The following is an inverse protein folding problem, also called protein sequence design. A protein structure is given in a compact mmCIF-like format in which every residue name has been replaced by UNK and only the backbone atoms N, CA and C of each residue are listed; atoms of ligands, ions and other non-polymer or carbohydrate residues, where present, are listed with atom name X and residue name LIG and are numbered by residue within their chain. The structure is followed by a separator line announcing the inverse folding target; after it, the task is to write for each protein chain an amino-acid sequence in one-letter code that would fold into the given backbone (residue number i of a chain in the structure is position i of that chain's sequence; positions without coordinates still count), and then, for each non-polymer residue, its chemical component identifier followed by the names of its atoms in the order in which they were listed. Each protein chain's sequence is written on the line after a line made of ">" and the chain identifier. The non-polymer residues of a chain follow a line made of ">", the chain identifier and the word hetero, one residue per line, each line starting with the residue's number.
data_IF_359725995399
#
_entry.id   IF_359725995399
#
_cell.length_a   1.000
_cell.length_b   1.000
_cell.length_c   1.000
_cell.angle_alpha   90.00
_cell.angle_beta   90.00
_cell.angle_gamma   90.00
#
_symmetry.space_group_name_H-M   'P 1'
#
loop_
_entity.id
_entity.type
_entity.pdbx_description
1 polymer ?
#
# COMPACT_ATOMS: atom_id res chain seq x y z
N UNK A 1 2.87 -1.13 13.41
CA UNK A 1 4.41 -1.54 12.99
C UNK A 1 5.46 -1.45 13.97
N UNK A 2 5.73 -0.15 14.27
CA UNK A 2 6.48 0.55 15.57
C UNK A 2 5.80 0.07 16.79
N UNK A 3 4.84 0.14 16.98
CA UNK A 3 4.26 0.42 18.18
C UNK A 3 4.00 -1.40 19.01
N UNK A 4 3.78 -1.79 17.86
CA UNK A 4 3.64 -3.33 18.12
C UNK A 4 5.42 -4.28 18.11
N UNK A 5 6.36 -3.66 17.40
CA UNK A 5 7.75 -3.93 17.58
C UNK A 5 8.19 -3.18 18.96
N UNK A 6 7.83 -2.46 19.27
CA UNK A 6 8.39 -1.58 20.54
C UNK A 6 7.66 -2.47 21.96
N UNK A 7 6.64 -3.06 21.74
CA UNK A 7 5.32 -3.68 22.64
C UNK A 7 6.59 -4.84 22.92
N UNK A 8 6.88 -5.98 21.57
CA UNK A 8 7.34 -6.96 21.52
C UNK A 8 8.77 -6.95 21.80
N UNK A 9 9.93 -6.21 21.59
CA UNK A 9 11.01 -5.94 22.14
C UNK A 9 10.72 -5.91 23.59
N UNK A 10 9.97 -4.74 24.43
CA UNK A 10 9.86 -4.75 25.39
C UNK A 10 9.12 -6.05 26.40
N UNK A 11 8.59 -6.69 25.93
CA UNK A 11 7.87 -7.88 26.71
C UNK A 11 8.82 -9.18 26.25
N UNK A 12 10.43 -9.48 26.08
CA UNK A 12 10.66 -10.57 25.52
C UNK A 12 9.77 -11.45 24.64
N UNK A 13 9.50 -10.84 23.57
CA UNK A 13 8.76 -11.41 21.84
C UNK A 13 7.29 -12.11 22.61
N UNK A 14 6.97 -11.59 23.93
CA UNK A 14 5.40 -12.47 24.07
C UNK A 14 4.46 -11.32 23.29
N UNK A 15 3.83 -12.36 22.21
CA UNK A 15 2.74 -11.94 21.54
C UNK A 15 1.59 -11.38 22.23
N UNK A 16 0.84 -11.33 23.05
CA UNK A 16 -0.23 -11.02 24.28
C UNK A 16 0.04 -9.57 23.92
N UNK A 17 1.06 -9.10 24.17
CA UNK A 17 1.51 -7.45 24.51
C UNK A 17 1.04 -6.40 23.32
N UNK A 18 1.42 -7.01 21.78
CA UNK A 18 0.99 -6.06 21.19
C UNK A 18 -0.45 -6.27 20.86
N UNK A 19 -1.31 -7.54 21.07
CA UNK A 19 -2.79 -8.04 21.08
C UNK A 19 -3.35 -6.74 22.45
N UNK A 20 -2.78 -6.55 23.52
CA UNK A 20 -3.39 -5.82 24.60
C UNK A 20 -3.05 -4.25 23.99
N UNK A 21 -2.16 -4.01 23.77
CA UNK A 21 -2.09 -2.79 23.42
C UNK A 21 -2.45 -2.25 22.14
N UNK A 22 -2.92 -3.28 21.58
CA UNK A 22 -3.94 -2.55 20.29
C UNK A 22 -6.01 -2.33 20.68
N UNK A 23 -5.94 -3.31 21.45
CA UNK A 23 -7.11 -3.33 22.09
C UNK A 23 -7.58 -2.41 23.22
N UNK A 24 -6.39 -1.63 24.11
CA UNK A 24 -6.19 -0.37 24.39
C UNK A 24 -6.62 1.09 23.48
N UNK A 25 -5.74 0.86 22.51
CA UNK A 25 -5.89 2.06 21.79
C UNK A 25 -7.19 2.05 20.82
N UNK A 26 -7.65 0.64 20.68
CA UNK A 26 -9.22 0.96 20.04
C UNK A 26 -10.59 0.97 21.17
N UNK A 27 -9.91 0.92 22.25
CA UNK A 27 -10.67 1.52 23.64
C UNK A 27 -10.68 3.20 23.98
N UNK A 28 -9.87 3.53 23.40
CA UNK A 28 -9.54 5.16 23.67
C UNK A 28 -10.02 5.43 22.42
N UNK A 29 -10.08 5.05 21.67
CA UNK A 29 -10.66 5.76 20.24
C UNK A 29 -12.45 5.86 20.20
N UNK A 30 -12.46 4.44 20.94
CA UNK A 30 -14.11 4.42 21.39
C UNK A 30 -14.44 5.59 22.47
N UNK A 31 -13.97 5.30 23.29
CA UNK A 31 -14.00 6.57 23.97
C UNK A 31 -13.99 7.60 23.86
N UNK A 32 -13.15 8.15 23.11
CA UNK A 32 -12.66 9.69 22.42
C UNK A 32 -13.98 10.00 21.16
N UNK A 33 -14.33 8.80 20.70
CA UNK A 33 -15.21 8.73 19.49
C UNK A 33 -16.79 9.50 20.32
N UNK A 34 -17.31 8.82 21.23
CA UNK A 34 -18.64 8.63 22.62
C UNK A 34 -18.20 10.02 23.16
N UNK A 35 -17.23 10.76 23.48
CA UNK A 35 -17.23 11.78 24.14
C UNK A 35 -16.62 13.18 23.53
N UNK A 36 -16.22 12.96 22.51
CA UNK A 36 -15.51 14.22 21.46
C UNK A 36 -16.44 14.25 20.62
N UNK A 37 -17.08 12.97 19.60
CA UNK A 37 -17.97 13.62 18.70
C UNK A 37 -18.90 13.86 18.63
N UNK A 38 -19.33 15.46 18.53
CA UNK A 38 -20.69 15.95 18.71
C UNK A 38 -21.34 15.20 17.31
N UNK A 39 -22.64 15.06 17.26
CA UNK A 39 -23.89 14.35 16.29
C UNK A 39 -23.33 15.35 15.21
N UNK A 40 -22.80 14.57 13.85
CA UNK A 40 -22.36 16.53 13.15
C UNK A 40 -23.83 16.74 11.67
N UNK A 41 -24.80 15.91 12.46
CA UNK A 41 -26.22 16.43 12.07
C UNK A 41 -27.46 16.26 12.68
N UNK A 42 -27.53 17.31 12.88
CA UNK A 42 -29.20 18.02 13.53
C UNK A 42 -30.52 16.64 13.12
N UNK A 43 -31.03 16.15 13.53
CA UNK A 43 -31.93 14.82 13.25
C UNK A 43 -33.09 15.76 12.61
N UNK A 44 -33.24 16.91 12.39
CA UNK A 44 -34.25 17.63 11.42
C UNK A 44 -34.39 17.91 9.97
N UNK A 45 -32.56 17.31 9.60
CA UNK A 45 -32.19 17.55 8.35
C UNK A 45 -32.55 16.16 7.67
N UNK A 46 -33.10 15.23 8.41
CA UNK A 46 -32.91 13.89 8.04
C UNK A 46 -34.95 14.04 6.80
N UNK A 47 -35.15 14.86 6.68
CA UNK A 47 -36.32 15.21 5.98
C UNK A 47 -35.89 14.89 4.41
N UNK A 48 -36.17 13.54 3.95
CA UNK A 48 -35.72 12.63 3.20
C UNK A 48 -35.96 11.47 3.20
N UNK A 49 -36.47 10.29 2.17
CA UNK A 49 -36.08 8.98 1.96
C UNK A 49 -34.39 9.18 2.26
N UNK A 50 -34.15 8.27 3.20
CA UNK A 50 -32.32 8.39 3.39
C UNK A 50 -32.10 7.73 2.00
N UNK A 51 -31.12 8.78 1.09
CA UNK A 51 -30.38 8.24 -0.10
C UNK A 51 -29.96 6.98 0.11
N UNK A 52 -31.22 5.82 -0.85
CA UNK A 52 -30.51 4.69 -0.94
C UNK A 52 -29.33 4.59 -1.92
N UNK A 53 -28.40 4.89 -1.81
CA UNK A 53 -27.05 4.44 -2.67
C UNK A 53 -26.32 3.72 -1.15
N UNK A 54 -27.36 2.86 -0.87
CA UNK A 54 -26.64 1.31 -0.38
C UNK A 54 -25.78 0.96 -1.52
N UNK A 55 -24.40 0.47 -1.33
CA UNK A 55 -23.51 0.01 -1.96
C UNK A 55 -24.27 -1.13 -2.90
N UNK A 56 -24.23 -0.94 -4.40
CA UNK A 56 -25.29 -1.80 -4.88
C UNK A 56 -23.74 -2.10 -6.06
N UNK A 57 -24.07 -3.33 -7.10
CA UNK A 57 -23.19 -3.85 -7.98
C UNK A 57 -23.36 -2.95 -9.52
N UNK A 58 -24.54 -2.21 -9.85
CA UNK A 58 -25.11 -1.77 -10.65
C UNK A 58 -24.55 -0.16 -10.21
N UNK A 59 -23.91 0.56 -9.06
CA UNK A 59 -23.72 1.57 -8.56
C UNK A 59 -22.01 1.69 -8.99
N UNK A 60 -21.45 0.18 -8.42
CA UNK A 60 -19.72 -0.30 -8.59
C UNK A 60 -19.48 0.15 -10.47
N UNK A 61 -20.91 -0.51 -11.27
CA UNK A 61 -20.00 -0.79 -12.52
C UNK A 61 -20.77 0.34 -13.20
N UNK A 62 -21.68 1.07 -12.61
CA UNK A 62 -21.70 3.02 -13.21
C UNK A 62 -20.16 3.65 -12.87
N UNK A 63 -19.89 3.86 -12.08
CA UNK A 63 -18.54 3.90 -11.29
C UNK A 63 -17.02 4.22 -12.06
N UNK A 64 -17.35 2.77 -12.15
CA UNK A 64 -16.35 1.82 -13.57
C UNK A 64 -16.14 2.85 -14.76
N UNK A 65 -17.58 2.67 -15.15
CA UNK A 65 -17.74 3.10 -16.49
C UNK A 65 -17.53 4.85 -16.96
N UNK A 66 -17.46 5.35 -15.32
CA UNK A 66 -17.72 7.08 -15.30
C UNK A 66 -15.89 7.82 -16.11
N UNK A 67 -15.96 8.13 -17.27
CA UNK A 67 -14.38 8.45 -17.89
C UNK A 67 -13.49 9.06 -17.00
N UNK A 68 -13.54 9.89 -15.74
CA UNK A 68 -13.01 10.43 -15.14
C UNK A 68 -12.28 9.73 -13.86
N UNK A 69 -13.37 9.01 -13.82
CA UNK A 69 -13.16 8.38 -11.97
C UNK A 69 -13.11 6.77 -12.42
N UNK A 70 -13.09 6.11 -13.38
CA UNK A 70 -13.06 4.42 -13.66
C UNK A 70 -11.85 3.89 -13.62
N UNK A 71 -10.91 5.25 -14.25
CA UNK A 71 -9.14 5.45 -14.29
C UNK A 71 -9.04 4.94 -13.11
N UNK A 72 -8.83 6.25 -12.34
CA UNK A 72 -8.98 6.19 -10.89
C UNK A 72 -8.73 5.10 -9.96
N UNK A 73 -10.19 4.28 -9.90
CA UNK A 73 -10.62 2.96 -9.38
C UNK A 73 -9.44 2.12 -10.16
N UNK A 74 -9.47 1.83 -11.23
CA UNK A 74 -8.46 1.00 -11.70
C UNK A 74 -6.93 0.95 -11.07
N UNK A 75 -6.68 2.48 -10.95
CA UNK A 75 -5.46 2.66 -10.75
C UNK A 75 -5.06 2.52 -9.51
N UNK A 76 -6.42 2.68 -8.17
CA UNK A 76 -6.17 2.52 -7.15
C UNK A 76 -6.12 0.54 -6.83
N UNK A 77 -6.59 -0.18 -7.72
CA UNK A 77 -6.91 -1.64 -7.93
C UNK A 77 -5.68 -2.20 -8.02
N UNK A 78 -4.47 -2.07 -9.43
CA UNK A 78 -3.69 -2.11 -10.17
C UNK A 78 -2.25 -2.22 -8.91
N UNK A 79 -2.59 -0.85 -8.35
CA UNK A 79 -1.38 -0.32 -7.67
C UNK A 79 -1.83 -1.07 -5.86
N UNK A 80 -2.71 -1.13 -5.94
CA UNK A 80 -2.51 -2.38 -4.16
C UNK A 80 -2.06 -3.32 -5.09
N UNK A 81 -2.49 -4.22 -5.55
CA UNK A 81 -2.09 -5.67 -5.77
C UNK A 81 -0.60 -5.53 -6.28
N UNK A 82 -0.11 -4.88 -7.25
CA UNK A 82 1.33 -4.73 -7.13
C UNK A 82 2.08 -4.35 -5.93
N UNK A 83 1.54 -2.68 -5.01
CA UNK A 83 1.96 -2.68 -3.83
C UNK A 83 1.61 -3.74 -2.61
N UNK A 84 0.48 -4.07 -2.51
CA UNK A 84 0.03 -4.55 -1.12
C UNK A 84 0.58 -6.40 -1.79
N UNK A 85 0.92 -6.67 -3.26
CA UNK A 85 1.54 -7.98 -3.10
C UNK A 85 2.95 -7.83 -3.06
N UNK A 86 3.49 -6.78 -3.24
CA UNK A 86 4.92 -6.61 -2.99
C UNK A 86 4.99 -6.76 -1.03
N UNK A 87 4.31 -5.77 -0.24
CA UNK A 87 4.44 -5.78 0.68
C UNK A 87 4.33 -7.10 1.77
N UNK A 88 3.18 -7.94 1.04
CA UNK A 88 3.06 -9.36 1.83
C UNK A 88 4.03 -10.60 1.35
N UNK A 89 5.01 -10.17 0.04
CA UNK A 89 5.60 -11.08 -0.75
C UNK A 89 7.02 -10.49 -0.21
N UNK A 90 7.47 -9.28 0.24
CA UNK A 90 8.76 -8.97 0.60
C UNK A 90 9.28 -9.76 1.69
N UNK A 91 8.66 -10.34 3.41
CA UNK A 91 9.57 -11.18 3.76
C UNK A 91 9.51 -12.71 3.19
N UNK A 92 9.07 -13.17 2.60
CA UNK A 92 9.46 -14.08 1.65
C UNK A 92 10.66 -14.14 0.78
N UNK A 93 10.47 -12.51 0.19
CA UNK A 93 11.64 -12.39 -0.76
C UNK A 93 13.16 -12.32 -0.24
N UNK A 94 13.22 -11.24 0.94
CA UNK A 94 14.22 -11.47 1.84
C UNK A 94 14.88 -12.68 2.10
N UNK A 95 14.34 -13.58 3.02
CA UNK A 95 14.27 -14.84 3.62
C UNK A 95 14.85 -15.85 2.47
N UNK A 96 14.52 -15.72 1.22
CA UNK A 96 14.93 -16.52 -0.02
C UNK A 96 16.70 -15.69 0.05
N UNK A 97 16.12 -14.48 -0.34
CA UNK A 97 17.70 -13.75 -0.69
C UNK A 97 18.56 -13.64 -0.05
N UNK A 98 18.45 -12.50 1.53
CA UNK A 98 18.68 -12.45 2.00
C UNK A 98 18.75 -13.04 3.28
N UNK A 99 18.33 -14.12 3.42
CA UNK A 99 18.22 -15.06 5.01
C UNK A 99 18.05 -14.41 6.07
N UNK A 100 16.79 -13.25 5.55
CA UNK A 100 16.35 -12.45 6.73
C UNK A 100 15.00 -13.12 7.38
N UNK A 101 14.61 -13.61 8.89
CA UNK A 101 13.92 -14.39 9.34
C UNK A 101 12.82 -12.91 9.89
N UNK A 102 11.85 -13.09 11.02
CA UNK A 102 11.01 -12.47 11.07
C UNK A 102 11.52 -11.01 11.81
N UNK A 103 12.50 -11.27 12.70
CA UNK A 103 12.67 -10.05 13.48
C UNK A 103 13.73 -9.13 12.52
N UNK A 104 14.57 -9.67 11.68
CA UNK A 104 15.34 -8.74 10.58
C UNK A 104 14.22 -7.96 9.54
N UNK A 105 12.89 -8.85 8.99
CA UNK A 105 11.86 -8.26 8.31
C UNK A 105 11.15 -7.31 9.40
N UNK A 106 10.96 -7.19 9.98
CA UNK A 106 10.49 -6.00 11.21
C UNK A 106 11.07 -5.01 10.86
N UNK A 107 12.17 -5.07 11.36
CA UNK A 107 13.14 -3.93 10.52
C UNK A 107 13.17 -2.95 9.28
N UNK A 108 12.72 -3.81 8.59
CA UNK A 108 12.16 -3.39 6.96
C UNK A 108 11.18 -2.81 6.87
N UNK A 109 9.92 -3.30 7.71
CA UNK A 109 8.64 -2.84 7.95
C UNK A 109 8.35 -1.86 9.03
N UNK A 110 9.37 -1.43 9.34
CA UNK A 110 9.50 -0.10 10.58
C UNK A 110 10.17 0.73 9.87
N UNK A 111 11.10 0.77 9.07
CA UNK A 111 11.97 1.57 7.85
C UNK A 111 10.98 2.54 7.18
N UNK A 112 10.45 1.64 6.34
CA UNK A 112 9.30 1.95 5.41
C UNK A 112 7.97 2.49 6.09
N UNK A 113 7.90 1.92 7.20
CA UNK A 113 6.60 2.36 7.76
C UNK A 113 6.87 4.10 8.54
N UNK A 114 7.83 4.51 8.69
CA UNK A 114 8.51 5.93 8.99
C UNK A 114 8.63 6.70 7.83
N UNK A 115 9.23 6.30 6.57
CA UNK A 115 8.97 6.96 5.02
C UNK A 115 7.76 6.82 5.01
N UNK A 116 6.79 6.24 5.39
CA UNK A 116 5.32 6.56 4.39
C UNK A 116 4.65 7.75 5.29
N UNK A 117 5.12 7.09 6.94
CA UNK A 117 4.18 8.43 7.66
C UNK A 117 5.13 9.38 7.42
N UNK A 118 6.55 10.13 7.26
CA UNK A 118 6.83 10.73 6.95
C UNK A 118 5.99 11.81 5.56
N UNK A 119 5.55 10.72 4.96
CA UNK A 119 5.11 11.31 3.36
C UNK A 119 4.30 11.41 3.49
N UNK A 120 2.63 10.83 4.30
CA UNK A 120 1.69 11.01 4.53
C UNK A 120 1.44 11.87 5.31
N UNK A 121 2.03 12.39 6.82
CA UNK A 121 1.37 13.11 8.04
C UNK A 121 2.32 14.41 7.16
N UNK A 122 3.73 14.74 6.75
CA UNK A 122 3.93 16.24 6.03
C UNK A 122 4.15 16.44 5.06
N UNK A 123 4.51 15.59 4.26
CA UNK A 123 4.99 15.86 2.74
C UNK A 123 4.09 15.72 1.71
N UNK A 124 2.40 15.51 1.62
CA UNK A 124 1.70 14.52 0.59
C UNK A 124 1.09 16.30 0.47
N UNK A 125 0.83 17.12 1.76
CA UNK A 125 -0.16 18.14 1.52
C UNK A 125 0.57 19.53 0.91
N UNK A 126 1.68 19.98 1.32
CA UNK A 126 2.61 20.78 0.24
C UNK A 126 2.95 20.14 -1.33
N UNK A 127 3.09 18.99 -1.17
CA UNK A 127 3.64 18.31 -2.57
C UNK A 127 2.03 18.52 -3.15
N UNK A 128 0.70 17.92 -2.90
CA UNK A 128 -0.29 18.33 -3.47
C UNK A 128 -0.68 19.68 -4.24
N UNK A 129 -0.79 20.65 -2.88
CA UNK A 129 -0.32 22.13 -2.93
C UNK A 129 0.55 22.48 -4.71
N UNK A 130 1.64 22.54 -4.39
CA UNK A 130 2.76 22.70 -5.59
C UNK A 130 2.72 22.11 -6.88
N UNK A 131 3.15 20.57 -6.90
CA UNK A 131 2.61 19.50 -8.16
C UNK A 131 1.33 19.42 -8.41
N UNK A 132 0.59 19.58 -7.63
CA UNK A 132 -0.96 19.30 -7.81
C UNK A 132 -1.24 17.89 -8.03
N UNK A 133 -2.50 16.98 -7.95
CA UNK A 133 -2.79 15.39 -7.65
C UNK A 133 -2.25 14.83 -8.41
N UNK A 134 -2.78 15.25 -9.64
CA UNK A 134 -2.01 14.42 -11.16
C UNK A 134 -0.86 14.18 -11.05
N UNK A 135 0.23 15.25 -10.52
CA UNK A 135 1.84 15.07 -11.13
C UNK A 135 2.17 14.74 -9.66
N UNK A 136 1.17 14.17 -8.95
CA UNK A 136 1.98 13.46 -7.71
C UNK A 136 1.32 11.92 -7.83
N UNK A 137 0.70 11.43 -8.87
CA UNK A 137 0.42 10.43 -9.18
C UNK A 137 1.30 9.79 -10.13
N UNK A 138 1.60 11.00 -10.90
CA UNK A 138 2.63 10.34 -12.12
C UNK A 138 3.98 9.81 -11.07
N UNK A 139 4.13 10.79 -10.52
CA UNK A 139 5.64 10.69 -9.28
C UNK A 139 5.79 9.43 -8.72
N UNK A 140 4.47 9.29 -7.71
CA UNK A 140 4.05 7.43 -7.06
C UNK A 140 4.25 6.44 -7.86
N UNK A 141 3.81 6.95 -9.01
CA UNK A 141 3.59 5.00 -10.14
C UNK A 141 5.17 5.42 -10.43
N UNK A 142 6.15 6.22 -10.88
CA UNK A 142 7.54 6.27 -11.15
C UNK A 142 8.03 5.45 -9.85
N UNK A 143 8.38 6.23 -8.94
CA UNK A 143 8.59 5.83 -8.02
C UNK A 143 8.53 4.15 -7.49
N UNK A 144 6.91 4.02 -7.32
CA UNK A 144 7.10 2.84 -7.28
C UNK A 144 7.14 1.80 -8.32
N UNK A 145 7.63 1.97 -9.29
CA UNK A 145 8.01 1.00 -10.48
C UNK A 145 9.75 0.85 -10.70
N UNK A 146 10.20 2.18 -10.11
CA UNK A 146 11.75 2.29 -10.02
C UNK A 146 11.61 1.42 -8.63
N UNK A 147 11.19 1.80 -7.24
CA UNK A 147 11.53 0.87 -6.10
C UNK A 147 11.00 -1.01 -6.40
N UNK A 148 10.04 -1.31 -7.17
CA UNK A 148 9.76 -2.66 -7.71
C UNK A 148 10.89 -3.16 -8.21
N UNK A 149 11.66 -2.99 -8.91
CA UNK A 149 12.47 -2.60 -10.47
C UNK A 149 14.01 -2.94 -9.26
N UNK A 150 14.14 -2.12 -8.97
CA UNK A 150 15.19 -1.99 -8.03
C UNK A 150 15.54 -2.92 -6.88
N UNK A 151 14.52 -3.63 -6.32
CA UNK A 151 13.68 -4.15 -5.71
C UNK A 151 14.21 -5.59 -6.05
N UNK A 152 13.55 -6.06 -7.18
CA UNK A 152 14.04 -7.18 -8.00
C UNK A 152 15.50 -7.10 -8.49
N UNK A 153 16.39 -6.72 -8.60
CA UNK A 153 17.52 -6.33 -8.87
C UNK A 153 18.81 -6.50 -7.39
N UNK A 154 18.09 -6.68 -6.02
CA UNK A 154 18.66 -6.96 -4.84
C UNK A 154 19.39 -8.28 -4.61
N UNK A 155 21.07 -7.93 -4.54
CA UNK A 155 22.29 -9.02 -4.97
C UNK A 155 21.65 -10.13 -3.83
N UNK A 156 21.66 -11.57 -4.35
CA UNK A 156 21.82 -12.74 -3.13
C UNK A 156 23.42 -12.86 -2.61
N UNK A 157 23.14 -11.87 -1.39
CA UNK A 157 23.81 -11.63 -0.69
C UNK A 157 23.26 -12.20 1.07
N UNK A 158 23.39 -13.15 2.01
CA UNK A 158 22.52 -13.14 3.29
C UNK A 158 23.65 -11.83 4.03
N UNK A 159 23.04 -11.65 5.11
CA UNK A 159 23.30 -10.48 6.13
C UNK A 159 24.47 -11.19 6.90
N UNK A 160 25.05 -10.17 7.60
CA UNK A 160 26.30 -10.73 8.14
C UNK A 160 26.29 -11.70 9.34
N UNK A 161 25.13 -11.29 10.22
CA UNK A 161 24.65 -12.41 11.08
C UNK A 161 23.70 -13.96 10.68
N UNK A 162 23.33 -14.10 9.27
CA UNK A 162 22.97 -14.90 8.75
C UNK A 162 23.68 -16.67 9.24
N UNK A 163 22.91 -17.38 9.45
CA UNK A 163 22.92 -18.83 9.42
C UNK A 163 21.98 -19.53 9.13
N UNK A 164 22.18 -20.39 8.28
CA UNK A 164 21.38 -21.55 7.75
C UNK A 164 20.74 -22.68 8.68
N UNK A 165 22.00 -22.96 9.80
CA UNK A 165 21.35 -24.48 10.47
C UNK A 165 20.85 -23.65 11.68
N UNK A 166 21.07 -22.02 11.99
CA UNK A 166 20.30 -21.32 12.90
C UNK A 166 18.87 -20.87 12.53
N UNK A 167 19.06 -20.27 11.08
CA UNK A 167 17.61 -20.28 10.85
C UNK A 167 16.73 -21.39 10.27
N UNK A 168 16.93 -22.67 10.34
CA UNK A 168 16.54 -23.87 10.13
C UNK A 168 15.61 -24.84 11.30
N UNK A 169 16.70 -24.40 12.25
CA UNK A 169 16.05 -24.78 14.01
C UNK A 169 14.85 -24.22 14.13
N UNK A 170 15.28 -22.63 13.83
CA UNK A 170 14.37 -21.72 14.14
C UNK A 170 12.86 -21.40 13.18
N UNK A 171 13.04 -22.03 12.16
CA UNK A 171 11.65 -22.58 11.35
C UNK A 171 11.50 -23.91 11.57
N UNK A 172 12.28 -24.97 12.25
CA UNK A 172 11.91 -26.04 12.41
C UNK A 172 10.92 -26.16 14.07
N UNK A 173 11.52 -25.64 14.46
CA UNK A 173 11.14 -25.39 15.95
C UNK A 173 9.80 -24.46 16.12
N UNK A 174 9.46 -23.44 14.99
CA UNK A 174 8.21 -22.78 14.81
C UNK A 174 7.40 -23.83 14.22
N UNK A 175 7.54 -25.11 13.99
CA UNK A 175 6.42 -25.58 13.40
C UNK A 175 4.96 -25.56 13.65
N UNK A 176 4.73 -25.01 15.08
CA UNK A 176 3.49 -24.94 15.49
C UNK A 176 2.91 -23.86 14.69
N UNK A 177 3.73 -22.88 14.41
CA UNK A 177 3.21 -21.40 13.75
C UNK A 177 2.84 -21.36 12.55
N UNK A 178 2.84 -22.27 11.65
CA UNK A 178 2.58 -22.74 10.72
C UNK A 178 1.19 -22.40 9.98
N UNK A 179 0.01 -22.95 11.51
CA UNK A 179 -1.33 -23.03 11.21
C UNK A 179 -2.28 -21.47 10.63
N UNK A 180 -1.28 -20.71 10.91
CA UNK A 180 -1.76 -18.96 10.05
C UNK A 180 -0.87 -18.45 8.75
N UNK A 181 -0.32 -19.03 8.30
CA UNK A 181 -0.21 -18.67 7.04
C UNK A 181 -1.05 -19.11 5.93
N UNK A 182 -0.99 -18.32 5.05
CA UNK A 182 -2.03 -18.50 3.83
C UNK A 182 -1.94 -19.67 3.07
N UNK A 183 -2.94 -20.10 3.45
CA UNK A 183 -2.63 -22.25 2.39
C UNK A 183 -2.03 -21.88 0.99
N UNK A 184 -2.06 -21.13 0.47
CA UNK A 184 -0.65 -21.24 -0.48
C UNK A 184 0.75 -21.15 -0.46
N UNK A 185 1.08 -20.63 0.50
CA UNK A 185 2.13 -20.67 0.80
C UNK A 185 2.88 -22.11 1.17
N UNK A 186 1.76 -22.95 1.56
CA UNK A 186 2.80 -24.02 2.59
C UNK A 186 3.01 -25.21 1.88
N UNK A 187 3.23 -25.15 0.99
CA UNK A 187 4.30 -26.27 -0.16
C UNK A 187 5.81 -25.61 -0.51
N UNK A 188 5.59 -24.29 -0.77
CA UNK A 188 7.20 -23.57 -1.40
C UNK A 188 8.55 -24.13 -0.39
N UNK A 189 8.51 -25.04 -1.13
CA UNK A 189 10.38 -25.50 -0.94
C UNK A 189 11.06 -24.07 -1.16
N UNK A 190 11.67 -23.64 -0.01
CA UNK A 190 12.13 -22.09 0.16
C UNK A 190 13.32 -22.56 -0.07
N UNK A 191 14.56 -22.21 -1.24
CA UNK A 191 15.51 -22.47 -1.46
C UNK A 191 16.66 -21.72 -0.89
N UNK A 192 17.00 -22.21 0.95
CA UNK A 192 17.79 -21.14 1.73
C UNK A 192 19.63 -20.54 1.02
N UNK A 193 19.24 -19.23 1.32
CA UNK A 193 21.14 -18.52 0.40
C UNK A 193 22.00 -19.64 1.51
N UNK A 194 23.12 -19.89 0.63
CA UNK A 194 24.62 -20.49 1.37
C UNK A 194 25.13 -19.61 2.30
N UNK A 195 25.85 -20.05 3.70
CA UNK A 195 26.46 -19.26 4.20
C UNK A 195 27.76 -18.54 3.98
N UNK A 196 28.26 -18.82 2.75
CA UNK A 196 30.28 -18.91 2.22
C UNK A 196 29.87 -17.69 1.68
N UNK A 197 28.99 -16.43 1.46
CA UNK A 197 29.25 -15.18 1.10
C UNK A 197 28.17 -14.19 1.98
N UNK A 198 28.39 -13.52 3.46
CA UNK A 198 27.57 -13.01 4.06
C UNK A 198 28.04 -11.54 4.09
N UNK A 199 27.24 -10.42 3.76
CA UNK A 199 27.68 -8.85 3.79
C UNK A 199 26.47 -8.33 3.57
N UNK A 200 26.79 -7.12 3.88
CA UNK A 200 26.03 -5.60 4.20
C UNK A 200 25.33 -5.24 2.96
N UNK A 201 26.06 -5.42 1.93
CA UNK A 201 25.11 -4.91 0.21
C UNK A 201 24.16 -5.22 -0.13
N UNK A 202 23.51 -6.26 0.34
CA UNK A 202 21.98 -7.03 0.15
C UNK A 202 21.31 -6.09 1.04
N UNK A 203 21.74 -5.93 2.20
CA UNK A 203 20.75 -5.44 3.01
C UNK A 203 20.89 -3.43 3.05
N UNK A 204 21.90 -3.35 2.58
CA UNK A 204 22.06 -1.91 1.98
C UNK A 204 21.37 -1.66 0.83
N UNK A 205 21.55 -2.88 0.11
CA UNK A 205 20.30 -2.21 -1.29
C UNK A 205 19.00 -2.32 -1.27
N UNK A 206 18.67 -3.31 -0.52
CA UNK A 206 17.16 -3.22 -0.07
C UNK A 206 16.77 -2.25 0.34
N UNK A 207 17.39 -1.91 1.31
CA UNK A 207 17.18 -0.38 2.35
C UNK A 207 17.00 0.49 1.25
N UNK A 208 17.96 0.56 0.06
CA UNK A 208 17.72 2.11 -0.77
C UNK A 208 16.96 1.43 -1.60
N UNK A 209 16.31 0.62 -1.56
CA UNK A 209 15.42 0.23 -3.08
C UNK A 209 13.91 0.25 -2.45
N UNK A 210 14.01 0.56 -1.09
CA UNK A 210 12.27 0.51 -0.33
C UNK A 210 12.26 1.77 -0.74
N UNK A 211 13.39 3.23 -0.21
CA UNK A 211 13.42 4.52 -0.45
C UNK A 211 11.68 4.77 -1.18
N UNK A 212 12.05 4.89 -3.00
CA UNK A 212 11.27 4.76 -3.78
C UNK A 212 9.62 4.39 -3.75
N UNK A 213 10.15 2.82 -3.34
CA UNK A 213 8.56 2.20 -3.09
C UNK A 213 7.89 2.30 -1.88
N UNK A 214 8.69 2.84 -0.60
CA UNK A 214 7.38 3.42 0.18
C UNK A 214 6.63 5.00 -0.13
N UNK A 215 7.99 5.91 -0.63
CA UNK A 215 7.47 7.23 -0.92
C UNK A 215 6.03 6.68 -2.13
N UNK A 216 6.33 5.98 -3.63
CA UNK A 216 5.46 5.73 -4.07
C UNK A 216 4.16 5.57 -3.41
N UNK A 217 4.25 4.13 -2.90
CA UNK A 217 3.04 3.92 -2.24
C UNK A 217 2.45 5.03 -1.05
N UNK A 218 3.07 5.94 0.05
CA UNK A 218 2.95 6.64 0.87
C UNK A 218 2.12 7.87 -0.30
N UNK A 219 2.23 8.52 -1.77
CA UNK A 219 1.74 9.37 -1.76
C UNK A 219 0.46 8.78 -3.13
N UNK A 220 0.67 7.67 -3.44
CA UNK A 220 -0.59 7.23 -4.78
C UNK A 220 -1.71 6.85 -4.23
N UNK A 221 -2.05 6.33 -2.94
CA UNK A 221 -3.45 6.58 -2.19
C UNK A 221 -4.03 7.76 -1.84
N UNK A 222 -3.71 8.51 -1.22
CA UNK A 222 -4.34 9.93 -0.81
C UNK A 222 -4.63 10.78 -2.51
N UNK A 223 -3.49 10.53 -3.36
CA UNK A 223 -3.59 11.51 -4.07
C UNK A 223 -4.31 11.05 -5.31
N UNK A 224 -4.68 9.83 -5.56
CA UNK A 224 -5.62 8.95 -5.85
C UNK A 224 -7.29 9.09 -5.51
N UNK A 225 -7.23 9.30 -4.01
CA UNK A 225 -8.46 9.70 -3.51
C UNK A 225 -9.10 10.95 -3.18
N UNK A 226 -7.99 11.75 -3.35
CA UNK A 226 -8.03 13.09 -3.23
C UNK A 226 -8.60 13.66 -5.27
N UNK A 227 -8.22 12.88 -6.17
CA UNK A 227 -8.74 13.50 -7.49
C UNK A 227 -10.12 13.08 -7.70
N UNK A 228 -10.38 11.84 -6.74
CA UNK A 228 -11.85 10.94 -7.01
C UNK A 228 -13.03 12.09 -6.19
N UNK A 229 -12.35 12.79 -5.14
CA UNK A 229 -13.43 13.68 -4.20
C UNK A 229 -13.20 14.95 -5.00
N UNK A 230 -12.58 15.32 -6.04
CA UNK A 230 -12.03 16.51 -6.67
C UNK A 230 -13.22 16.13 -8.06
N UNK A 231 -13.34 15.10 -8.79
CA UNK A 231 -14.13 14.91 -9.88
C UNK A 231 -15.56 14.45 -9.74
N UNK A 232 -16.17 14.35 -8.70
CA UNK A 232 -17.26 13.78 -8.14
C UNK A 232 -18.26 14.88 -7.19
N UNK A 233 -19.52 14.58 -7.59
CA UNK A 233 -19.92 15.89 -7.00
C UNK A 233 -20.35 15.36 -5.21
N UNK A 234 -20.54 16.54 -4.15
CA UNK A 234 -19.95 16.58 -3.03
C UNK A 234 -21.13 15.55 -2.32
N UNK A 235 -22.30 15.52 -3.58
CA UNK A 235 -23.71 14.78 -2.81
C UNK A 235 -22.73 12.85 -2.79
N UNK A 236 -21.94 12.88 -3.90
CA UNK A 236 -21.47 11.40 -3.78
C UNK A 236 -20.08 10.89 -3.95
N UNK A 237 -18.93 12.11 -3.35
CA UNK A 237 -17.91 12.07 -2.28
C UNK A 237 -18.05 10.33 -1.70
N UNK A 238 -19.37 10.28 -0.77
CA UNK A 238 -19.01 8.98 0.33
C UNK A 238 -19.04 8.13 -0.08
N UNK A 239 -19.93 7.69 -1.16
CA UNK A 239 -20.25 6.82 -2.22
C UNK A 239 -18.97 6.31 -3.01
N UNK A 240 -18.39 7.30 -3.80
CA UNK A 240 -17.35 6.82 -4.29
C UNK A 240 -16.11 6.35 -3.64
N UNK A 241 -15.71 6.84 -2.67
CA UNK A 241 -14.37 6.42 -1.09
C UNK A 241 -15.03 4.70 -0.75
N UNK A 242 -16.27 4.78 -0.56
CA UNK A 242 -16.54 3.71 -0.38
C UNK A 242 -16.90 2.40 -1.30
N UNK A 243 -16.55 2.97 -2.79
CA UNK A 243 -16.37 2.13 -4.23
C UNK A 243 -15.09 1.92 -3.96
N UNK A 244 -14.12 3.08 -3.84
CA UNK A 244 -12.88 2.77 -4.33
C UNK A 244 -12.39 1.91 -3.15
N UNK A 245 -12.71 1.82 -1.77
CA UNK A 245 -12.52 0.69 -0.76
C UNK A 245 -12.91 -0.45 -0.95
N UNK A 246 -13.97 -0.95 -1.63
CA UNK A 246 -14.47 -2.18 -2.21
C UNK A 246 -13.36 -2.47 -3.03
N UNK A 247 -12.75 -1.70 -4.07
CA UNK A 247 -11.62 -1.63 -4.84
C UNK A 247 -10.33 -2.59 -3.98
N UNK A 248 -9.97 -1.59 -3.07
CA UNK A 248 -8.45 -1.79 -2.44
C UNK A 248 -8.68 -3.15 -1.52
N UNK A 249 -10.02 -3.80 -1.14
CA UNK A 249 -10.35 -5.18 -0.60
C UNK A 249 -10.30 -6.25 -1.43
N UNK A 250 -11.09 -5.79 -2.33
CA UNK A 250 -10.84 -6.75 -4.14
C UNK A 250 -9.61 -6.75 -3.91
N UNK A 251 -8.68 -6.17 -4.48
CA UNK A 251 -7.28 -6.07 -4.62
C UNK A 251 -6.17 -7.13 -3.48
N UNK A 252 -6.80 -6.72 -2.31
CA UNK A 252 -6.01 -7.29 -1.18
C UNK A 252 -5.92 -8.41 -1.06
N UNK A 253 -7.25 -8.94 -1.55
CA UNK A 253 -7.65 -10.78 -1.77
C UNK A 253 -7.11 -11.36 -2.85
N UNK A 254 -6.91 -11.10 -3.97
CA UNK A 254 -6.30 -11.46 -5.61
C UNK A 254 -4.76 -11.21 -5.41
N UNK A 255 -4.17 -10.19 -4.53
CA UNK A 255 -2.56 -9.93 -4.28
C UNK A 255 -1.67 -11.28 -4.08
N UNK A 256 -2.38 -11.38 -3.06
CA UNK A 256 -1.52 -13.11 -2.70
C UNK A 256 -1.40 -14.23 -3.62
N UNK A 257 -3.01 -14.31 -3.82
CA UNK A 257 -3.03 -15.60 -4.89
C UNK A 257 -2.00 -14.65 -6.25
N UNK A 258 -2.22 -14.08 -6.84
CA UNK A 258 -1.48 -13.75 -8.55
C UNK A 258 0.33 -13.54 -8.02
N UNK A 259 0.48 -12.83 -6.33
CA UNK A 259 1.60 -12.47 -6.29
C UNK A 259 2.40 -14.27 -5.68
N UNK A 260 1.75 -14.88 -5.38
CA UNK A 260 2.05 -16.21 -5.16
C UNK A 260 2.43 -17.14 -6.21
N UNK A 261 1.00 -16.95 -7.18
CA UNK A 261 1.67 -18.07 -8.25
C UNK A 261 2.94 -17.72 -8.65
N UNK A 262 2.91 -16.31 -9.32
CA UNK A 262 4.17 -15.98 -10.09
C UNK A 262 5.22 -15.95 -9.14
N UNK A 263 5.67 -16.14 -7.90
CA UNK A 263 6.91 -16.56 -7.18
C UNK A 263 7.08 -17.98 -7.36
N UNK A 264 5.84 -18.54 -7.51
CA UNK A 264 6.00 -20.17 -7.40
C UNK A 264 6.67 -20.61 -8.54
N UNK A 265 5.72 -20.14 -9.96
CA UNK A 265 6.70 -20.55 -11.73
C UNK A 265 7.51 -19.74 -11.75
N UNK A 266 7.86 -18.52 -11.30
CA UNK A 266 8.97 -17.85 -11.76
C UNK A 266 10.42 -17.78 -11.31
N UNK A 267 9.98 -17.87 -9.75
CA UNK A 267 11.20 -17.59 -8.88
C UNK A 267 10.84 -16.01 -8.36
N UNK A 268 11.81 -15.97 -6.62
CA UNK A 268 11.51 -14.90 -5.38
C UNK A 268 11.68 -13.60 -6.89
N UNK A 269 12.03 -13.43 -7.80
CA UNK A 269 12.63 -11.73 -7.94
C UNK A 269 11.35 -11.61 -8.79
N UNK A 270 10.66 -12.46 -10.08
CA UNK A 270 9.62 -12.39 -10.39
C UNK A 270 8.20 -11.55 -10.14
N UNK A 271 7.43 -11.34 -8.90
CA UNK A 271 6.75 -10.77 -8.42
C UNK A 271 7.14 -9.03 -8.89
N UNK A 272 7.85 -8.66 -8.46
CA UNK A 272 8.99 -7.74 -8.29
C UNK A 272 8.90 -6.90 -9.26
N UNK A 273 9.37 -7.76 -10.73
CA UNK A 273 9.78 -7.78 -12.01
C UNK A 273 8.36 -7.28 -12.17
N UNK A 274 7.43 -7.83 -12.12
CA UNK A 274 6.24 -7.53 -13.09
C UNK A 274 5.75 -6.72 -12.49
N UNK A 275 5.47 -6.57 -10.52
CA UNK A 275 4.70 -5.42 -10.81
C UNK A 275 5.38 -4.58 -11.13
N UNK A 276 7.22 -3.78 -11.00
CA UNK A 276 7.48 -2.46 -11.22
C UNK A 276 7.44 -2.60 -13.25
N UNK A 277 7.11 -3.45 -13.88
CA UNK A 277 6.68 -3.34 -15.19
C UNK A 277 4.99 -2.71 -15.70
N UNK A 278 4.45 -3.48 -14.41
CA UNK A 278 3.09 -3.68 -14.50
C UNK A 278 3.30 -1.60 -13.60
N UNK A 279 3.32 -1.52 -12.96
CA UNK A 279 3.50 0.14 -12.37
C UNK A 279 4.22 0.90 -14.10
N UNK A 280 4.90 0.66 -14.57
CA UNK A 280 5.81 1.38 -15.72
C UNK A 280 4.45 1.39 -16.84
N UNK A 281 4.14 0.51 -16.95
CA UNK A 281 3.05 0.55 -17.93
C UNK A 281 1.82 1.30 -17.44
N UNK A 282 1.06 1.17 -16.40
CA UNK A 282 0.41 1.98 -15.65
C UNK A 282 0.79 3.76 -15.57
N UNK A 283 1.82 4.03 -14.97
CA UNK A 283 2.23 5.30 -15.56
C UNK A 283 2.33 5.56 -17.07
N UNK A 284 2.51 4.85 -17.76
CA UNK A 284 2.03 5.15 -19.47
C UNK A 284 0.88 5.33 -19.71
N UNK A 285 0.16 4.35 -19.46
CA UNK A 285 -1.46 4.75 -19.79
C UNK A 285 -1.99 5.47 -18.64
N UNK A 286 -1.70 6.03 -17.51
CA UNK A 286 -1.47 7.22 -17.24
C UNK A 286 -1.74 8.42 -17.65
N UNK A 287 -0.66 8.94 -18.18
CA UNK A 287 0.27 10.04 -18.78
C UNK A 287 -0.81 9.92 -20.33
N UNK A 288 -0.74 9.39 -20.71
CA UNK A 288 -2.37 9.27 -21.52
C UNK A 288 -3.58 9.79 -21.99
N UNK A 289 -4.43 8.74 -20.60
CA UNK A 289 -5.26 8.92 -20.35
C UNK A 289 -6.02 10.29 -19.35
N UNK A 290 -5.14 9.99 -18.18
CA UNK A 290 -5.36 11.24 -17.33
C UNK A 290 -5.00 12.57 -17.66
N UNK A 291 -6.53 12.78 -18.20
CA UNK A 291 -6.65 14.26 -18.87
C UNK A 291 -6.47 15.42 -17.76
N UNK A 292 -6.06 16.60 -17.89
CA UNK A 292 -6.71 17.56 -16.59
C UNK A 292 -7.61 17.95 -16.41
N UNK A 293 -8.29 18.21 -15.10
CA UNK A 293 -9.03 18.07 -14.72
C UNK A 293 -9.39 19.84 -14.05
N UNK A 294 -10.44 20.01 -13.50
CA UNK A 294 -10.52 21.23 -12.70
C UNK A 294 -9.73 21.52 -11.57
N UNK A 295 -8.95 20.52 -10.97
CA UNK A 295 -8.15 20.59 -10.15
C UNK A 295 -6.47 21.40 -10.65
N UNK A 296 -6.20 21.26 -11.94
CA UNK A 296 -5.38 21.88 -12.83
C UNK A 296 -5.09 23.34 -12.86
N UNK A 297 -6.64 23.61 -13.23
CA UNK A 297 -6.75 25.31 -14.01
C UNK A 297 -6.39 26.31 -12.81
N UNK A 298 -5.70 27.22 -13.12
CA UNK A 298 -4.90 27.78 -12.43
C UNK A 298 -5.86 29.54 -11.86
N UNK A 299 -5.80 29.74 -10.73
CA UNK A 299 -7.15 31.37 -9.82
C UNK A 299 -6.94 31.77 -11.11
N UNK A 300 -5.99 32.33 -12.09
CA UNK A 300 -5.73 32.81 -12.91
C UNK A 300 -6.48 32.63 -14.13
N UNK A 301 -6.81 31.58 -14.44
CA UNK A 301 -7.39 30.82 -15.69
C UNK A 301 -8.98 31.15 -15.72
N UNK A 302 -9.53 32.11 -14.58
CA UNK A 302 -11.10 32.38 -14.95
C UNK A 302 -11.49 33.50 -15.36
N UNK A 303 -10.80 33.94 -15.73
CA UNK A 303 -11.31 35.71 -16.65
C UNK A 303 -11.26 35.21 -18.49
N UNK A 304 -12.47 34.92 -18.71
CA UNK A 304 -13.31 35.33 -19.49
C UNK A 304 -14.46 35.20 -20.20
N UNK A 305 -15.84 35.20 -19.47
CA UNK A 305 -17.01 35.59 -20.18
C UNK A 305 -16.80 36.52 -21.04
N UNK A 306 -16.14 35.81 -22.60
CA UNK A 306 -16.71 36.74 -23.68
C UNK A 306 -17.86 37.37 -23.62
N UNK A 307 -18.72 38.15 -22.96
CA UNK A 307 -19.82 38.73 -23.41
C UNK A 307 -19.81 39.89 -24.82
N UNK A 308 -20.44 39.88 -25.80
CA UNK A 308 -21.26 40.82 -26.73
C UNK A 308 -20.21 39.57 -28.06
N UNK A 309 -21.09 39.75 -28.82
CA UNK A 309 -22.63 40.28 -29.33
C UNK A 309 -23.40 38.80 -29.92
#
# INVERSE_FOLDING_TARGET
>A
PVIAFVALAASGNDYRVPAFVAAAFSGISILLTWFWLDETHPAEKRRGPASKTAFSLASMRAALLHPAVGLLLGLIFVQQIAFGGFEQLLSLFTLSRLGLNASGNAVIFVFVGIIVVAVQGGMIGPWSRRLGDRRLIYLGLALMAVGLALTALTPRQPVPWYSRDKLQAELSASGDFRTHEVPTTRSLSIELPSDERTGWLGLGWILLAMVPAAIGGGILHPSINSLITKRVENSEVGGMLGISAAFLSAANAFAPLAGGAIFQVFGSTAPFLFGGLLMAVLLLVTLQYLKPGREDAHPGDAIHPAGGH
#
